data_IF_309934520106
#
_entry.id   IF_309934520106
#
_cell.length_a   1.000
_cell.length_b   1.000
_cell.length_c   1.000
_cell.angle_alpha   90.00
_cell.angle_beta   90.00
_cell.angle_gamma   90.00
#
_symmetry.space_group_name_H-M   'P 1'
#
loop_
_entity.id
_entity.type
_entity.pdbx_description
1 polymer ?
#
# COMPACT_ATOMS: atom_id res chain seq x y z
N UNK A 1 39.29 11.59 6.15
CA UNK A 1 39.37 10.16 5.21
C UNK A 1 38.38 9.88 4.40
N UNK A 2 38.05 9.76 3.34
CA UNK A 2 37.21 10.11 2.25
C UNK A 2 36.57 8.95 2.53
N UNK A 3 35.05 8.60 2.57
CA UNK A 3 34.24 7.26 2.19
C UNK A 3 34.68 6.22 1.82
N UNK A 4 35.17 5.41 1.44
CA UNK A 4 35.51 4.21 0.86
C UNK A 4 34.19 4.39 -0.42
N UNK A 5 34.59 4.48 -1.14
CA UNK A 5 33.33 4.32 -2.68
C UNK A 5 33.10 2.68 -2.74
N UNK A 6 31.90 2.34 -2.44
CA UNK A 6 31.07 1.34 -3.18
C UNK A 6 30.56 2.08 -4.91
N UNK A 7 31.60 1.34 -5.65
CA UNK A 7 30.73 1.53 -6.54
C UNK A 7 29.73 2.04 -7.32
N UNK A 8 29.43 2.91 -7.81
CA UNK A 8 28.11 3.82 -8.45
C UNK A 8 27.25 2.56 -9.10
N UNK A 9 28.29 1.60 -9.72
CA UNK A 9 27.72 0.37 -10.73
C UNK A 9 27.78 -0.80 -9.77
N UNK A 10 27.44 -1.08 -9.00
CA UNK A 10 27.05 -1.86 -7.94
C UNK A 10 25.37 -1.29 -7.58
N UNK A 11 25.30 -0.12 -7.42
CA UNK A 11 23.72 0.47 -6.96
C UNK A 11 23.12 0.53 -8.65
N UNK A 12 23.74 0.64 -9.29
CA UNK A 12 22.88 0.93 -10.53
C UNK A 12 22.05 0.15 -10.83
N UNK A 13 22.79 -1.50 -10.82
CA UNK A 13 21.63 -3.02 -11.14
C UNK A 13 20.16 -3.10 -10.48
N UNK A 14 20.39 -2.27 -9.00
CA UNK A 14 18.97 -2.52 -8.09
C UNK A 14 17.95 -1.28 -8.66
N UNK A 15 18.45 -0.82 -9.53
CA UNK A 15 16.98 0.23 -10.29
C UNK A 15 16.76 -0.21 -11.74
N UNK A 16 17.42 -0.95 -11.64
CA UNK A 16 16.78 -1.94 -13.19
C UNK A 16 16.59 -3.09 -12.85
N UNK A 17 14.91 -2.82 -13.78
CA UNK A 17 14.33 -4.15 -13.60
C UNK A 17 15.11 -5.20 -14.01
N UNK A 18 15.43 -7.19 -13.74
CA UNK A 18 15.72 -8.11 -14.58
C UNK A 18 14.48 -8.56 -15.20
N UNK A 19 15.22 -9.48 -15.81
CA UNK A 19 14.49 -10.38 -16.97
C UNK A 19 13.33 -10.94 -16.35
N UNK A 20 13.59 -11.45 -14.80
CA UNK A 20 12.12 -12.18 -13.91
C UNK A 20 11.34 -11.09 -13.62
N UNK A 21 11.83 -9.92 -13.10
CA UNK A 21 11.18 -8.84 -12.94
C UNK A 21 10.18 -8.24 -14.53
N UNK A 22 10.31 -8.34 -15.35
CA UNK A 22 9.54 -8.01 -16.73
C UNK A 22 8.64 -9.53 -17.04
N UNK A 23 9.24 -10.59 -16.46
CA UNK A 23 8.43 -11.88 -16.77
C UNK A 23 7.34 -12.02 -15.96
N UNK A 24 7.40 -11.75 -14.56
CA UNK A 24 6.64 -11.45 -13.16
C UNK A 24 5.40 -10.45 -13.62
N UNK A 25 6.11 -9.00 -14.76
CA UNK A 25 4.98 -7.99 -14.62
C UNK A 25 3.56 -8.56 -15.78
N UNK A 26 4.17 -9.34 -16.95
CA UNK A 26 4.00 -9.36 -17.67
C UNK A 26 2.40 -10.98 -17.30
N UNK A 27 2.66 -11.60 -16.73
CA UNK A 27 2.58 -12.85 -15.75
C UNK A 27 1.45 -11.95 -15.06
N UNK A 28 1.86 -11.03 -13.95
CA UNK A 28 0.65 -10.38 -13.25
C UNK A 28 -0.25 -9.76 -14.06
N UNK A 29 0.31 -8.90 -15.12
CA UNK A 29 -0.88 -7.94 -15.87
C UNK A 29 -1.67 -8.83 -16.51
N UNK A 30 -1.26 -9.87 -17.79
CA UNK A 30 -2.00 -10.96 -18.11
C UNK A 30 -3.01 -11.69 -16.85
N UNK A 31 -2.77 -12.14 -15.90
CA UNK A 31 -3.51 -12.59 -14.72
C UNK A 31 -4.37 -11.25 -14.38
N UNK A 32 -4.34 -10.26 -13.98
CA UNK A 32 -4.90 -9.02 -14.02
C UNK A 32 -6.24 -8.47 -14.79
N UNK A 33 -5.78 -8.82 -16.13
CA UNK A 33 -6.40 -8.51 -17.27
C UNK A 33 -7.73 -9.61 -17.45
N UNK A 34 -7.48 -10.95 -17.34
CA UNK A 34 -8.08 -12.02 -17.41
C UNK A 34 -9.06 -12.19 -16.14
N UNK A 35 -8.62 -11.87 -14.92
CA UNK A 35 -9.74 -12.47 -13.77
C UNK A 35 -10.09 -11.46 -12.33
N UNK A 36 -9.42 -10.14 -13.04
CA UNK A 36 -9.47 -8.99 -12.11
C UNK A 36 -10.23 -7.76 -12.83
N UNK A 37 -9.55 -7.47 -13.98
CA UNK A 37 -10.62 -6.05 -14.68
C UNK A 37 -12.06 -6.80 -14.71
N UNK A 38 -12.28 -7.88 -15.72
CA UNK A 38 -13.63 -7.74 -15.49
C UNK A 38 -14.67 -7.64 -14.36
N UNK A 39 -14.63 -7.32 -12.82
CA UNK A 39 -15.25 -6.96 -12.03
C UNK A 39 -14.82 -5.90 -11.37
N UNK A 40 -13.95 -5.28 -11.95
CA UNK A 40 -13.47 -4.03 -11.17
C UNK A 40 -14.51 -2.75 -11.71
N UNK A 41 -15.78 -2.97 -11.78
CA UNK A 41 -16.57 -2.12 -12.00
C UNK A 41 -17.54 -2.38 -11.41
N UNK A 42 -18.14 -3.79 -11.17
CA UNK A 42 -19.47 -4.30 -10.17
C UNK A 42 -18.53 -3.88 -8.80
N UNK A 43 -17.18 -4.56 -8.28
CA UNK A 43 -16.91 -4.15 -7.35
C UNK A 43 -16.56 -2.90 -6.65
N UNK A 44 -16.45 -1.68 -7.55
CA UNK A 44 -17.01 -0.02 -7.25
C UNK A 44 -18.05 0.44 -7.08
N UNK A 45 -19.19 -0.13 -7.74
CA UNK A 45 -20.33 0.02 -7.93
C UNK A 45 -21.35 -0.36 -6.47
N UNK A 46 -21.26 -2.20 -6.11
CA UNK A 46 -21.45 -2.66 -5.08
C UNK A 46 -21.02 -2.16 -3.66
N UNK A 47 -19.42 -1.65 -4.09
CA UNK A 47 -18.67 -1.84 -2.90
C UNK A 47 -17.87 -3.09 -1.62
N UNK A 48 -18.08 -3.78 -2.67
CA UNK A 48 -17.81 -5.24 -2.27
C UNK A 48 -16.45 -5.72 -2.30
N UNK A 49 -15.98 -6.55 -1.36
CA UNK A 49 -14.82 -6.97 -1.03
C UNK A 49 -14.20 -8.03 -2.84
N UNK A 50 -13.41 -7.41 -3.34
CA UNK A 50 -13.46 -8.40 -4.60
C UNK A 50 -12.45 -9.69 -4.57
N UNK A 51 -13.23 -10.76 -4.40
CA UNK A 51 -13.01 -12.13 -3.61
C UNK A 51 -12.23 -13.29 -4.94
N UNK A 52 -13.17 -12.23 -6.83
CA UNK A 52 -12.12 -13.14 -7.65
C UNK A 52 -10.92 -12.47 -7.27
N UNK A 53 -10.54 -11.40 -7.24
CA UNK A 53 -9.36 -11.02 -7.04
C UNK A 53 -8.55 -11.59 -5.88
N UNK A 54 -8.80 -11.43 -4.35
CA UNK A 54 -7.92 -12.58 -4.03
C UNK A 54 -7.74 -14.15 -4.42
N UNK A 55 -8.53 -14.74 -4.75
CA UNK A 55 -9.14 -15.92 -5.46
C UNK A 55 -7.69 -16.35 -5.88
N UNK A 56 -7.64 -14.97 -7.24
CA UNK A 56 -6.74 -15.40 -8.34
C UNK A 56 -5.18 -15.12 -7.85
N UNK A 57 -4.95 -14.31 -6.53
CA UNK A 57 -3.55 -13.57 -6.26
C UNK A 57 -3.27 -14.81 -5.45
N UNK A 58 -4.13 -15.44 -4.87
CA UNK A 58 -3.56 -16.88 -3.78
C UNK A 58 -3.04 -17.81 -4.71
N UNK A 59 -4.06 -17.70 -6.11
CA UNK A 59 -3.69 -19.31 -6.85
C UNK A 59 -2.25 -19.02 -7.32
N UNK A 60 -1.89 -17.44 -7.53
CA UNK A 60 -0.62 -17.52 -8.15
C UNK A 60 0.52 -17.18 -7.27
N UNK A 61 0.44 -17.19 -5.41
CA UNK A 61 1.30 -16.53 -4.26
C UNK A 61 1.62 -15.07 -4.95
N UNK A 62 0.56 -14.50 -5.26
CA UNK A 62 1.09 -13.10 -5.04
C UNK A 62 0.43 -11.96 -4.37
N UNK A 63 -0.72 -12.45 -3.30
CA UNK A 63 -1.06 -12.01 -2.26
C UNK A 63 0.20 -11.34 -1.66
N UNK A 64 0.99 -12.10 -1.20
CA UNK A 64 2.02 -12.01 0.07
C UNK A 64 3.42 -12.27 -0.66
N UNK A 65 3.55 -11.64 -1.89
CA UNK A 65 5.19 -11.99 -2.01
C UNK A 65 6.56 -11.54 -1.41
N UNK A 66 6.04 -10.39 -0.43
CA UNK A 66 7.02 -10.14 0.04
C UNK A 66 7.43 -11.39 1.85
N UNK A 67 6.65 -12.34 2.14
CA UNK A 67 7.09 -13.02 2.87
C UNK A 67 7.94 -13.85 2.98
N UNK A 68 9.16 -14.09 3.81
CA UNK A 68 10.17 -14.50 3.87
C UNK A 68 9.89 -16.19 3.07
N UNK A 69 11.06 -17.02 2.48
CA UNK A 69 10.66 -18.17 1.95
C UNK A 69 10.88 -19.01 3.68
N UNK A 70 11.30 -18.81 4.57
CA UNK A 70 11.59 -19.24 5.64
C UNK A 70 10.14 -19.76 6.48
N UNK A 71 9.36 -18.89 6.24
CA UNK A 71 7.98 -18.80 6.43
C UNK A 71 6.77 -19.24 5.29
N UNK A 72 7.17 -20.06 4.29
CA UNK A 72 6.75 -20.65 3.13
C UNK A 72 6.25 -19.02 2.10
N UNK A 73 6.75 -17.89 2.46
CA UNK A 73 6.44 -17.19 1.34
C UNK A 73 7.21 -17.61 -0.29
N UNK A 74 7.24 -16.26 -1.11
CA UNK A 74 7.80 -16.60 -1.75
C UNK A 74 9.16 -15.23 -1.85
N UNK A 75 9.48 -14.66 -0.92
CA UNK A 75 10.93 -13.88 -0.26
C UNK A 75 10.94 -13.05 -1.47
N UNK A 76 10.26 -12.52 -2.20
CA UNK A 76 10.09 -11.35 -3.80
C UNK A 76 10.88 -10.18 -3.03
N UNK A 77 11.68 -9.67 -3.94
CA UNK A 77 12.27 -8.40 -3.16
C UNK A 77 11.41 -7.25 -3.49
N UNK A 78 11.83 -6.18 -2.65
CA UNK A 78 10.77 -4.82 -3.08
C UNK A 78 9.87 -4.30 -4.40
N UNK A 79 11.30 -4.68 -5.12
CA UNK A 79 10.51 -4.55 -6.64
C UNK A 79 9.65 -5.33 -7.44
N UNK A 80 9.56 -6.21 -7.32
CA UNK A 80 8.56 -7.39 -7.39
C UNK A 80 7.77 -7.67 -6.65
N UNK A 81 7.35 -6.59 -5.30
CA UNK A 81 6.29 -6.31 -4.93
C UNK A 81 5.74 -5.28 -5.20
N UNK A 82 6.53 -4.06 -5.66
CA UNK A 82 5.85 -2.86 -6.33
C UNK A 82 4.95 -3.28 -7.81
N UNK A 83 5.86 -4.15 -8.72
CA UNK A 83 5.56 -4.90 -9.98
C UNK A 83 4.22 -5.24 -9.30
N UNK A 84 4.08 -6.32 -9.12
CA UNK A 84 2.51 -7.00 -8.28
C UNK A 84 1.50 -6.03 -8.02
N UNK A 85 1.95 -4.29 -7.16
CA UNK A 85 0.75 -4.08 -6.94
C UNK A 85 0.60 -2.82 -7.96
N UNK A 86 1.35 -2.18 -8.76
CA UNK A 86 1.13 -1.76 -9.90
C UNK A 86 0.25 -2.14 -10.82
N UNK A 87 0.38 -3.71 -11.33
CA UNK A 87 -0.08 -3.92 -12.30
C UNK A 87 -1.11 -4.57 -12.15
N UNK A 88 -1.67 -5.09 -10.79
CA UNK A 88 -2.98 -5.34 -9.98
C UNK A 88 -3.66 -3.82 -10.40
N UNK A 89 -3.37 -3.03 -9.37
CA UNK A 89 -4.07 -1.34 -9.58
C UNK A 89 -4.24 -0.84 -10.69
N UNK A 90 -3.85 -1.13 -11.91
CA UNK A 90 -3.91 -0.64 -13.17
C UNK A 90 -4.95 -1.32 -13.74
N UNK A 91 -5.88 -2.11 -12.67
CA UNK A 91 -7.25 -2.67 -13.91
C UNK A 91 -8.17 -2.28 -12.52
N UNK A 92 -7.83 -2.31 -11.12
CA UNK A 92 -8.47 -2.32 -10.42
C UNK A 92 -7.97 -2.12 -8.80
N UNK A 93 -7.86 -0.81 -8.36
CA UNK A 93 -6.95 0.08 -7.37
C UNK A 93 -7.58 -0.55 -6.11
N UNK A 94 -8.71 -1.26 -6.00
CA UNK A 94 -9.29 -1.79 -4.45
C UNK A 94 -8.35 -2.95 -4.67
N UNK A 95 -8.42 -3.88 -5.62
CA UNK A 95 -7.87 -5.42 -5.67
C UNK A 95 -6.27 -5.27 -5.34
N UNK A 96 -5.41 -3.90 -5.65
CA UNK A 96 -4.54 -4.14 -5.35
C UNK A 96 -3.72 -3.44 -3.67
N UNK A 97 -5.14 -3.24 -3.34
CA UNK A 97 -5.03 -3.37 -1.58
C UNK A 97 -5.03 -4.53 -0.85
N UNK A 98 -4.94 -5.59 -1.45
CA UNK A 98 -4.97 -7.40 -1.10
C UNK A 98 -2.94 -7.47 -0.61
N UNK A 99 -2.39 -7.32 -1.37
CA UNK A 99 -0.99 -7.46 -1.38
C UNK A 99 -0.11 -6.48 -0.42
N UNK A 100 -0.57 -5.32 -0.76
CA UNK A 100 -0.70 -3.79 -0.13
C UNK A 100 -0.34 -4.28 1.09
N UNK A 101 -1.76 -4.17 1.32
CA UNK A 101 -1.93 -4.12 3.43
C UNK A 101 -1.70 -5.59 4.23
N UNK A 102 -1.59 -6.72 3.09
CA UNK A 102 -0.99 -7.74 3.70
C UNK A 102 0.74 -7.14 3.89
N UNK A 103 0.94 -6.57 3.04
CA UNK A 103 2.65 -6.47 3.46
C UNK A 103 2.61 -4.97 4.55
N UNK A 104 1.74 -4.37 4.37
CA UNK A 104 1.88 -2.83 5.58
C UNK A 104 1.16 -3.86 6.70
N UNK A 105 0.34 -4.81 7.15
CA UNK A 105 0.26 -4.79 8.81
C UNK A 105 1.29 -6.07 8.80
N UNK A 106 1.69 -7.15 8.41
CA UNK A 106 2.37 -8.02 8.67
C UNK A 106 3.83 -7.54 8.59
N UNK A 107 4.38 -6.32 7.94
CA UNK A 107 6.02 -5.70 8.12
C UNK A 107 5.77 -5.89 9.60
N UNK A 108 5.46 -5.19 10.57
CA UNK A 108 5.88 -5.38 11.37
C UNK A 108 6.05 -7.16 12.19
N UNK A 109 5.36 -8.10 12.25
CA UNK A 109 5.47 -9.25 12.72
C UNK A 109 7.09 -9.50 12.13
N UNK A 110 7.53 -9.43 10.76
CA UNK A 110 8.94 -9.71 10.19
C UNK A 110 10.03 -8.85 10.52
N UNK A 111 9.60 -7.42 10.95
CA UNK A 111 10.69 -6.38 11.53
C UNK A 111 11.26 -6.91 12.86
N UNK A 112 10.20 -6.81 13.62
CA UNK A 112 9.82 -7.33 14.94
C UNK A 112 9.59 -8.38 16.50
N UNK A 113 9.13 -9.44 15.14
CA UNK A 113 8.34 -10.39 15.79
C UNK A 113 9.66 -11.49 16.51
N UNK A 114 8.93 -11.94 17.59
CA UNK A 114 10.19 -13.70 18.02
C UNK A 114 9.65 -14.32 16.84
N UNK A 115 10.37 -15.21 16.54
CA UNK A 115 10.24 -16.38 15.38
C UNK A 115 9.37 -16.89 15.49
N UNK A 116 8.61 -17.64 16.94
CA UNK A 116 7.59 -17.86 16.80
C UNK A 116 6.57 -17.17 16.53
N UNK A 117 6.25 -15.72 16.66
CA UNK A 117 5.29 -15.27 16.20
C UNK A 117 5.59 -14.68 14.35
N UNK A 118 6.85 -15.07 13.64
CA UNK A 118 6.54 -14.76 12.43
C UNK A 118 6.25 -16.14 11.94
N UNK A 119 6.47 -17.19 12.90
CA UNK A 119 5.98 -18.77 12.14
C UNK A 119 4.65 -18.83 12.38
N UNK A 120 4.05 -18.21 13.59
CA UNK A 120 2.24 -18.33 14.01
C UNK A 120 1.88 -17.91 12.70
N UNK A 121 2.20 -16.81 12.04
CA UNK A 121 1.65 -15.40 11.62
C UNK A 121 1.73 -15.26 9.80
N UNK A 122 3.18 -15.58 9.77
CA UNK A 122 3.41 -15.34 8.49
C UNK A 122 3.01 -16.78 7.42
N UNK A 123 3.06 -17.30 8.50
CA UNK A 123 3.10 -19.13 7.23
C UNK A 123 1.36 -19.02 6.86
N UNK A 124 0.31 -18.77 7.88
CA UNK A 124 -0.64 -18.97 7.03
C UNK A 124 -0.76 -17.59 6.37
N UNK A 125 -0.52 -16.89 6.19
CA UNK A 125 -0.47 -15.46 5.35
C UNK A 125 0.16 -15.92 3.75
N UNK A 126 1.15 -16.47 4.38
CA UNK A 126 2.10 -16.98 2.74
C UNK A 126 0.91 -18.20 1.95
N UNK A 127 0.32 -19.02 3.03
CA UNK A 127 -0.47 -20.01 2.50
C UNK A 127 -2.17 -19.51 1.81
N UNK A 128 -2.21 -18.07 1.96
CA UNK A 128 -3.46 -17.37 1.19
C UNK A 128 -4.58 -17.79 2.76
N UNK A 129 -4.12 -18.43 3.76
CA UNK A 129 -5.40 -18.90 4.41
C UNK A 129 -5.57 -18.13 5.66
N UNK A 130 -5.00 -17.01 5.83
CA UNK A 130 -4.92 -15.30 6.25
C UNK A 130 -4.61 -13.98 5.66
N UNK A 131 -5.22 -13.09 6.27
CA UNK A 131 -4.84 -11.48 5.60
C UNK A 131 -4.40 -10.87 6.88
N UNK A 132 -3.90 -9.60 6.65
CA UNK A 132 -3.33 -8.57 7.69
C UNK A 132 -4.17 -7.68 7.47
N UNK A 133 -4.41 -6.90 8.45
CA UNK A 133 -4.48 -5.39 8.51
C UNK A 133 -3.55 -4.37 9.59
N UNK A 134 -3.65 -3.32 9.67
CA UNK A 134 -2.59 -2.89 10.38
C UNK A 134 -3.51 -1.07 11.26
N UNK A 135 -3.76 -1.38 12.30
CA UNK A 135 -3.99 -0.63 13.25
C UNK A 135 -3.41 0.82 14.06
N UNK A 136 -2.87 1.58 13.16
CA UNK A 136 -2.06 2.72 13.93
C UNK A 136 -3.22 3.66 14.09
N UNK A 137 -3.45 4.34 13.07
CA UNK A 137 -5.11 5.46 12.91
C UNK A 137 -6.12 5.34 14.30
N UNK A 138 -6.51 6.46 15.02
CA UNK A 138 -7.75 6.83 15.65
C UNK A 138 -8.61 7.82 15.24
N UNK A 139 -9.60 7.80 15.44
CA UNK A 139 -10.57 9.36 15.47
C UNK A 139 -10.15 10.54 15.52
N UNK A 140 -9.10 10.67 16.63
CA UNK A 140 -8.36 11.74 16.62
C UNK A 140 -6.75 11.86 16.34
N UNK A 141 -6.35 11.13 15.98
CA UNK A 141 -5.15 10.77 15.77
C UNK A 141 -4.51 10.05 14.72
N UNK A 142 -4.66 10.87 13.15
CA UNK A 142 -4.58 10.59 12.37
C UNK A 142 -3.17 10.93 11.72
N UNK A 143 -2.75 12.22 11.21
CA UNK A 143 -1.22 12.96 11.10
C UNK A 143 -0.59 12.74 12.18
N UNK A 144 -0.99 13.26 13.23
CA UNK A 144 -0.55 13.04 14.74
C UNK A 144 -0.50 11.30 15.62
N UNK A 145 -0.02 10.49 14.76
CA UNK A 145 -0.13 9.20 14.93
C UNK A 145 0.27 9.19 16.39
N UNK A 146 1.26 10.14 17.13
CA UNK A 146 1.84 10.05 18.24
C UNK A 146 1.24 10.36 19.39
N UNK A 147 0.10 10.82 18.99
CA UNK A 147 -1.31 11.02 19.77
C UNK A 147 -2.47 9.99 20.47
N UNK A 148 -2.17 8.62 19.63
CA UNK A 148 -3.27 7.54 20.05
C UNK A 148 -3.47 7.48 21.42
N UNK A 149 -4.62 7.16 21.69
CA UNK A 149 -5.20 6.78 23.25
C UNK A 149 -5.36 5.21 23.57
N UNK A 150 -5.30 4.88 22.53
CA UNK A 150 -5.65 2.95 22.70
C UNK A 150 -4.75 2.53 23.40
N UNK A 151 -4.97 1.78 24.43
CA UNK A 151 -4.36 1.52 26.04
C UNK A 151 -3.81 -0.19 25.85
N UNK A 152 -2.72 -0.44 26.37
CA UNK A 152 -2.67 -1.91 26.53
C UNK A 152 -1.85 -2.12 28.09
N UNK A 153 -2.68 -2.54 28.72
CA UNK A 153 -2.44 -2.93 30.40
C UNK A 153 -2.06 -3.74 30.10
N UNK A 154 -0.73 -4.36 30.93
CA UNK A 154 -0.45 -5.35 31.61
C UNK A 154 -1.22 -6.01 32.46
N UNK A 155 -1.76 -7.34 32.66
CA UNK A 155 -2.28 -8.02 33.19
C UNK A 155 -1.89 -9.68 33.65
N UNK A 156 -0.53 -9.78 34.95
CA UNK A 156 0.02 -10.66 34.34
C UNK A 156 0.74 -11.47 33.25
N UNK A 157 0.36 -12.64 32.40
CA UNK A 157 1.28 -13.31 31.34
C UNK A 157 -0.16 -12.49 30.23
N UNK A 158 -0.51 -11.53 30.08
CA UNK A 158 -1.38 -11.08 29.30
C UNK A 158 -1.22 -9.53 29.22
N UNK A 159 -1.75 -8.92 28.52
CA UNK A 159 -2.34 -7.47 28.14
C UNK A 159 -3.36 -7.41 27.55
N UNK A 160 -4.42 -6.23 28.31
CA UNK A 160 -5.85 -6.29 28.13
C UNK A 160 -5.76 -4.58 26.97
N UNK A 161 -6.36 -4.82 26.27
CA UNK A 161 -6.24 -3.72 24.99
C UNK A 161 -7.98 -3.01 24.84
N UNK A 162 -7.61 -1.91 25.29
CA UNK A 162 -8.95 -1.10 24.96
C UNK A 162 -8.96 0.36 23.93
N UNK A 163 -10.01 0.32 23.67
CA UNK A 163 -9.71 1.67 22.29
C UNK A 163 -10.03 1.38 20.77
N UNK A 164 -10.28 2.37 19.90
CA UNK A 164 -10.74 2.39 18.84
C UNK A 164 -9.44 2.98 17.78
N UNK A 165 -9.78 2.07 16.70
CA UNK A 165 -8.70 1.93 15.64
C UNK A 165 -9.34 2.59 14.21
N UNK A 166 -9.53 3.15 13.33
CA UNK A 166 -10.12 4.23 12.82
C UNK A 166 -9.47 4.22 11.65
N UNK A 167 -10.19 3.87 10.17
CA UNK A 167 -9.46 4.24 8.76
C UNK A 167 -8.79 2.65 8.73
N UNK A 168 -9.56 1.74 9.05
CA UNK A 168 -8.53 0.17 8.83
C UNK A 168 -8.76 -0.45 7.81
N UNK A 169 -8.10 -0.53 7.14
CA UNK A 169 -8.33 -1.17 5.73
C UNK A 169 -8.39 -2.70 5.53
N UNK A 170 -9.17 -3.40 4.79
CA UNK A 170 -9.38 -4.31 5.01
C UNK A 170 -10.04 -5.20 6.37
N UNK A 171 -10.70 -4.15 7.63
CA UNK A 171 -11.01 -4.74 8.78
C UNK A 171 -12.20 -5.25 8.56
N UNK A 172 -12.67 -6.82 9.23
CA UNK A 172 -13.73 -7.46 9.56
C UNK A 172 -13.46 -8.34 8.20
N UNK A 173 -12.17 -8.56 7.29
CA UNK A 173 -12.29 -9.09 6.25
C UNK A 173 -10.63 -9.97 6.76
N UNK A 174 -10.05 -9.15 7.14
CA UNK A 174 -8.65 -9.51 7.45
C UNK A 174 -8.82 -10.87 8.83
N UNK A 175 -7.77 -11.66 9.34
CA UNK A 175 -7.98 -12.24 10.26
C UNK A 175 -6.91 -11.63 11.05
N UNK A 176 -5.74 -11.17 10.69
CA UNK A 176 -4.77 -10.52 11.90
C UNK A 176 -5.02 -8.95 11.82
N UNK A 177 -4.27 -8.84 13.14
CA UNK A 177 -4.42 -6.91 13.11
C UNK A 177 -3.00 -6.89 13.81
N UNK A 178 -2.57 -5.92 12.83
CA UNK A 178 -1.09 -5.49 13.81
C UNK A 178 -1.48 -4.48 14.43
N UNK A 179 -2.01 -4.15 15.71
CA UNK A 179 -2.44 -2.63 16.61
C UNK A 179 -1.44 -2.28 17.40
N UNK A 180 -1.30 -0.61 17.25
CA UNK A 180 -0.10 0.33 18.08
C UNK A 180 -1.06 0.62 19.08
N UNK A 181 -0.48 0.32 20.67
CA UNK A 181 -1.31 0.94 21.73
C UNK A 181 -0.71 1.27 22.75
N UNK A 182 -0.71 2.07 23.37
CA UNK A 182 -0.07 2.89 24.73
C UNK A 182 0.18 2.15 25.91
N UNK A 183 1.37 1.37 26.51
CA UNK A 183 1.69 0.67 27.03
C UNK A 183 2.05 1.55 28.54
N UNK A 184 2.85 2.94 28.43
CA UNK A 184 3.25 3.68 29.65
C UNK A 184 2.92 5.04 28.38
N UNK A 185 2.15 5.93 29.32
CA UNK A 185 1.24 7.35 28.66
C UNK A 185 2.54 7.91 29.32
N UNK A 186 3.45 8.03 30.02
CA UNK A 186 4.04 8.93 30.13
C UNK A 186 5.30 9.24 29.72
N UNK A 187 5.57 8.30 28.58
CA UNK A 187 6.99 8.08 27.97
C UNK A 187 6.74 8.44 26.97
N UNK A 188 5.04 9.06 26.00
CA UNK A 188 4.91 9.57 24.91
C UNK A 188 4.98 8.98 23.91
N UNK A 189 5.68 9.04 22.83
CA UNK A 189 5.96 7.75 21.45
C UNK A 189 6.78 6.59 21.95
N UNK A 190 7.99 6.72 22.55
CA UNK A 190 8.56 5.63 23.64
C UNK A 190 7.72 5.13 24.41
N UNK A 191 6.33 4.93 24.45
CA UNK A 191 5.30 4.36 25.86
C UNK A 191 4.37 3.76 24.36
N UNK A 192 4.85 3.61 23.63
CA UNK A 192 3.80 2.76 22.43
C UNK A 192 4.11 1.71 21.99
N UNK A 193 3.74 -0.02 21.97
CA UNK A 193 4.02 -1.06 22.06
C UNK A 193 3.25 -1.70 20.91
N UNK A 194 3.61 -2.47 20.15
CA UNK A 194 2.62 -3.03 19.15
C UNK A 194 2.19 -4.96 19.44
N UNK A 195 1.31 -4.83 18.73
CA UNK A 195 0.97 -6.17 19.46
C UNK A 195 -0.06 -7.06 17.85
N UNK A 196 -0.03 -8.36 17.53
CA UNK A 196 -0.95 -8.90 17.00
C UNK A 196 -2.15 -9.67 17.59
N UNK A 197 -3.18 -8.84 17.19
CA UNK A 197 -4.52 -9.07 17.70
C UNK A 197 -5.51 -9.89 16.49
N UNK A 198 -5.77 -11.53 16.50
CA UNK A 198 -6.58 -11.83 16.35
C UNK A 198 -8.00 -11.35 15.85
N UNK A 199 -8.74 -11.66 14.67
CA UNK A 199 -10.49 -11.48 14.24
C UNK A 199 -11.14 -11.53 15.51
N UNK A 200 -10.95 -13.41 15.81
CA UNK A 200 -11.84 -13.93 17.18
C UNK A 200 -11.63 -13.46 18.29
N UNK A 201 -10.35 -12.88 18.86
CA UNK A 201 -10.20 -12.83 20.11
C UNK A 201 -11.35 -12.09 20.49
N UNK A 202 -11.56 -12.32 22.01
CA UNK A 202 -12.63 -11.55 22.70
C UNK A 202 -13.07 -10.20 22.70
N UNK A 203 -13.58 -9.41 22.60
CA UNK A 203 -13.94 -8.00 22.61
C UNK A 203 -13.31 -7.49 21.31
N UNK A 204 -12.88 -8.21 20.26
CA UNK A 204 -12.75 -7.42 18.79
C UNK A 204 -14.18 -7.29 18.29
N UNK A 205 -14.40 -6.17 17.92
CA UNK A 205 -15.73 -6.17 16.68
C UNK A 205 -15.10 -4.80 15.68
N UNK A 206 -16.21 -4.78 14.56
CA UNK A 206 -15.92 -3.72 13.56
C UNK A 206 -17.06 -2.54 13.49
N UNK A 207 -16.82 -1.41 13.11
CA UNK A 207 -17.73 -0.72 12.94
C UNK A 207 -18.61 -0.98 11.41
N UNK A 208 -19.51 -0.42 10.96
CA UNK A 208 -20.06 -0.28 9.34
C UNK A 208 -18.67 0.20 8.57
N UNK A 209 -18.74 -0.53 7.24
CA UNK A 209 -17.98 0.08 6.36
C UNK A 209 -18.18 1.49 5.86
N UNK A 210 -17.03 2.38 5.74
CA UNK A 210 -17.65 3.79 5.35
C UNK A 210 -17.51 3.76 4.37
N UNK A 211 -18.27 4.55 3.89
CA UNK A 211 -19.18 5.33 2.51
C UNK A 211 -17.47 6.07 1.92
N UNK A 212 -17.24 5.54 0.88
CA UNK A 212 -15.97 6.42 0.16
C UNK A 212 -16.13 6.87 -0.94
N UNK A 213 -15.17 7.91 -1.45
CA UNK A 213 -15.42 8.51 -2.63
C UNK A 213 -14.44 7.30 -3.72
N UNK A 214 -13.53 7.02 -3.25
CA UNK A 214 -13.09 5.79 -4.60
C UNK A 214 -12.55 4.43 -3.42
N UNK A 215 -11.68 3.65 -4.31
CA UNK A 215 -11.64 2.16 -3.59
C UNK A 215 -12.60 1.15 -2.43
N UNK A 216 -13.84 1.65 -3.29
CA UNK A 216 -14.76 1.43 -2.71
C UNK A 216 -15.10 -0.64 -2.28
N UNK A 217 -14.27 -1.08 -2.85
CA UNK A 217 -14.00 -2.75 -3.07
C UNK A 217 -13.64 -2.90 -1.85
N UNK A 218 -12.54 -2.16 -1.54
CA UNK A 218 -11.98 -2.23 -0.07
C UNK A 218 -12.46 -1.89 1.33
N UNK A 219 -13.14 -2.90 2.26
CA UNK A 219 -13.72 -2.28 2.97
C UNK A 219 -13.08 -1.77 4.39
N UNK A 220 -12.79 -0.40 4.60
CA UNK A 220 -12.45 0.28 5.65
C UNK A 220 -13.56 0.91 6.74
N UNK A 221 -12.84 0.19 7.96
CA UNK A 221 -13.82 0.34 9.23
C UNK A 221 -13.32 0.68 10.06
N UNK A 222 -14.23 1.22 11.45
CA UNK A 222 -13.34 1.00 12.80
C UNK A 222 -13.86 -0.15 13.58
N UNK A 223 -11.89 -0.90 14.21
CA UNK A 223 -11.68 -1.42 14.91
C UNK A 223 -11.93 -0.96 16.60
N UNK A 224 -12.98 -2.00 17.28
CA UNK A 224 -13.51 -1.50 18.45
C UNK A 224 -12.66 -2.73 19.28
N UNK A 225 -11.65 -2.38 20.15
CA UNK A 225 -11.10 -3.60 21.69
C UNK A 225 -11.32 -2.96 22.73
N UNK A 226 -12.69 -3.95 23.43
CA UNK A 226 -13.33 -3.31 24.56
C UNK A 226 -12.64 -4.86 25.33
N UNK A 227 -11.82 -4.47 26.58
CA UNK A 227 -11.09 -5.56 27.29
C UNK A 227 -10.72 -6.54 26.40
N UNK A 228 -10.07 -6.11 25.68
CA UNK A 228 -9.11 -7.41 24.87
C UNK A 228 -8.39 -7.88 25.61
N UNK A 229 -8.16 -9.55 25.98
CA UNK A 229 -6.83 -9.98 26.30
C UNK A 229 -6.58 -10.85 25.91
N UNK A 230 -5.15 -10.51 25.74
CA UNK A 230 -4.06 -11.34 24.46
C UNK A 230 -3.40 -11.52 25.05
N UNK A 231 -2.31 -12.71 25.31
CA UNK A 231 -0.85 -13.10 25.71
C UNK A 231 0.17 -12.38 25.72
N UNK A 232 0.83 -12.12 26.37
CA UNK A 232 1.94 -11.16 25.99
C UNK A 232 2.99 -11.12 25.17
N UNK A 233 3.15 -12.79 25.34
CA UNK A 233 3.79 -13.47 23.94
C UNK A 233 3.46 -13.06 22.45
N UNK A 234 2.13 -12.04 22.35
CA UNK A 234 1.77 -11.91 21.26
C UNK A 234 2.28 -10.09 20.85
N UNK A 235 3.43 -9.53 21.85
CA UNK A 235 3.61 -8.09 21.33
C UNK A 235 5.18 -8.87 20.50
N UNK A 236 5.00 -7.30 19.61
CA UNK A 236 5.97 -7.44 18.69
C UNK A 236 7.37 -6.14 18.99
N UNK A 237 8.54 -7.26 19.29
CA UNK A 237 9.69 -6.54 19.99
C UNK A 237 9.54 -6.30 21.49
N UNK A 238 10.27 -5.56 21.83
CA UNK A 238 10.33 -4.88 23.13
C UNK A 238 9.27 -3.55 23.91
N UNK A 239 8.75 -3.82 24.86
CA UNK A 239 7.83 -3.01 25.62
C UNK A 239 8.16 -1.34 25.07
N UNK A 240 7.56 -0.49 24.60
CA UNK A 240 7.74 1.20 24.03
C UNK A 240 8.30 1.13 22.68
N UNK A 241 8.34 -0.07 21.93
CA UNK A 241 8.92 0.20 20.77
C UNK A 241 8.29 0.11 19.50
N UNK A 242 7.00 0.23 19.89
CA UNK A 242 6.03 0.16 18.81
C UNK A 242 5.86 1.10 18.07
N UNK A 243 6.24 2.38 18.25
CA UNK A 243 6.17 3.34 17.43
C UNK A 243 7.31 3.57 16.20
N UNK A 244 8.32 3.12 17.06
CA UNK A 244 9.60 3.51 16.14
C UNK A 244 9.37 1.69 15.26
N UNK A 245 8.75 0.64 15.39
CA UNK A 245 8.58 -0.32 13.99
C UNK A 245 7.52 0.09 13.67
N UNK A 246 6.59 1.06 13.76
CA UNK A 246 5.43 1.91 12.88
C UNK A 246 6.19 2.68 12.07
N UNK A 247 6.76 3.78 12.28
CA UNK A 247 7.47 4.31 11.16
C UNK A 247 8.53 3.79 10.46
N UNK A 248 9.35 2.59 10.84
CA UNK A 248 9.95 2.07 9.92
C UNK A 248 9.32 1.01 8.94
N UNK A 249 7.96 0.37 9.93
CA UNK A 249 7.30 -0.24 8.81
C UNK A 249 6.31 1.02 7.39
N UNK A 250 6.38 2.19 7.72
CA UNK A 250 5.59 3.41 6.53
C UNK A 250 6.61 3.51 5.83
N UNK A 251 8.20 3.46 6.20
CA UNK A 251 9.26 3.64 5.31
C UNK A 251 9.14 2.92 4.28
N UNK A 252 9.00 1.85 4.54
CA UNK A 252 9.55 0.55 3.61
C UNK A 252 7.48 0.45 2.87
N UNK A 253 6.38 0.71 3.11
CA UNK A 253 4.95 1.11 2.99
C UNK A 253 4.60 2.06 1.77
N UNK A 254 5.22 3.47 2.44
CA UNK A 254 4.69 4.23 1.43
C UNK A 254 5.21 3.92 -0.21
N UNK A 255 6.26 3.43 -0.81
CA UNK A 255 6.33 2.56 -1.91
C UNK A 255 5.40 1.87 -2.28
N UNK A 256 4.63 1.07 -1.29
CA UNK A 256 3.78 0.17 -2.16
C UNK A 256 2.27 0.95 -2.48
N UNK A 257 1.94 2.08 -1.78
CA UNK A 257 1.23 3.15 -1.89
C UNK A 257 1.52 3.71 -3.15
N UNK A 258 2.99 3.94 -3.70
CA UNK A 258 3.70 4.86 -4.89
C UNK A 258 3.27 3.81 -6.14
N UNK A 259 3.49 2.71 -5.56
CA UNK A 259 3.25 1.66 -6.64
C UNK A 259 1.47 1.47 -6.76
N UNK A 260 0.98 1.61 -6.41
CA UNK A 260 -0.72 1.61 -6.49
C UNK A 260 -0.95 2.92 -7.23
N UNK A 261 -0.29 4.10 -7.18
CA UNK A 261 -0.51 5.48 -7.80
C UNK A 261 -0.20 5.41 -9.17
N UNK A 262 1.15 4.67 -9.40
CA UNK A 262 1.79 4.04 -10.74
C UNK A 262 0.76 3.66 -11.53
N UNK A 263 -0.10 2.12 -11.11
CA UNK A 263 -0.87 1.76 -11.55
C UNK A 263 -2.02 2.30 -11.96
N UNK A 264 -2.60 2.79 -11.19
CA UNK A 264 -4.03 3.69 -11.33
C UNK A 264 -3.96 4.67 -12.63
N UNK A 265 -2.85 5.37 -12.69
CA UNK A 265 -2.06 6.20 -13.14
C UNK A 265 -1.99 5.55 -14.59
N UNK A 266 -1.07 4.71 -14.68
CA UNK A 266 -0.91 3.64 -16.14
C UNK A 266 -2.25 3.45 -16.88
N UNK A 267 -3.29 3.05 -15.83
CA UNK A 267 -4.68 2.20 -16.34
C UNK A 267 -5.17 3.67 -16.89
N UNK A 268 -5.34 4.79 -16.48
CA UNK A 268 -6.43 5.51 -16.89
C UNK A 268 -5.18 6.10 -17.93
N UNK A 269 -4.11 6.31 -18.50
CA UNK A 269 -3.54 7.01 -19.65
C UNK A 269 -3.80 5.37 -21.01
N UNK A 270 -3.47 4.27 -20.55
CA UNK A 270 -3.63 3.51 -21.48
C UNK A 270 -5.00 3.58 -21.89
N UNK A 271 -5.91 3.57 -21.41
CA UNK A 271 -7.58 3.62 -21.80
C UNK A 271 -7.51 5.09 -22.76
N UNK A 272 -6.85 6.20 -22.09
CA UNK A 272 -7.01 7.91 -22.78
C UNK A 272 -6.54 7.38 -23.81
N UNK A 273 -5.51 6.65 -23.67
CA UNK A 273 -4.78 6.96 -25.38
C UNK A 273 -5.40 5.46 -26.39
N UNK A 274 -6.01 4.90 -25.99
CA UNK A 274 -6.98 3.92 -27.12
C UNK A 274 -7.96 4.90 -27.24
N UNK A 275 -8.55 5.46 -26.50
CA UNK A 275 -10.16 6.25 -26.68
C UNK A 275 -9.94 7.36 -27.79
N UNK A 276 -8.83 8.10 -27.97
CA UNK A 276 -8.25 9.65 -28.47
C UNK A 276 -8.11 8.63 -29.95
N UNK A 277 -7.75 7.66 -30.27
CA UNK A 277 -7.14 7.12 -31.70
C UNK A 277 -8.43 6.54 -31.82
N UNK A 278 -9.51 6.43 -31.55
CA UNK A 278 -10.22 5.78 -31.99
C UNK A 278 -11.72 7.29 -31.80
N UNK A 279 -11.49 7.88 -31.43
CA UNK A 279 -12.55 8.87 -31.33
C UNK A 279 -12.67 10.20 -32.24
N UNK A 280 -13.59 10.06 -33.14
CA UNK A 280 -13.35 11.32 -34.38
C UNK A 280 -14.42 12.81 -33.72
N UNK A 281 -13.46 13.48 -34.33
CA UNK A 281 -14.42 14.83 -33.95
C UNK A 281 -13.61 15.96 -34.81
N UNK A 282 -14.35 16.81 -36.12
CA UNK A 282 -13.85 17.57 -36.82
C UNK A 282 -13.14 16.74 -37.90
N UNK A 283 -13.78 15.84 -38.12
CA UNK A 283 -13.51 14.54 -39.84
C UNK A 283 -11.86 13.77 -39.55
N UNK A 284 -11.30 13.32 -37.90
CA UNK A 284 -10.16 13.06 -37.90
C UNK A 284 -10.37 12.52 -36.30
N UNK A 285 -9.19 11.23 -35.75
CA UNK A 285 -9.28 10.47 -34.79
C UNK A 285 -8.59 12.40 -34.03
N UNK A 286 -9.15 12.42 -32.34
CA UNK A 286 -9.38 13.24 -31.85
C UNK A 286 -7.35 13.31 -31.01
N UNK A 287 -7.13 12.45 -31.57
CA UNK A 287 -5.32 12.08 -31.20
C UNK A 287 -4.60 13.04 -32.40
N UNK A 288 -5.11 13.07 -32.80
CA UNK A 288 -3.98 13.86 -34.04
C UNK A 288 -4.36 15.28 -33.65
N UNK A 289 -5.34 15.91 -32.94
CA UNK A 289 -4.77 17.40 -32.46
C UNK A 289 -3.47 17.51 -31.55
N UNK A 290 -2.63 18.45 -31.51
CA UNK A 290 -1.31 18.78 -31.15
C UNK A 290 -2.01 18.87 -29.41
N UNK A 291 -3.05 20.10 -28.70
CA UNK A 291 -3.40 19.81 -28.07
C UNK A 291 -3.73 18.68 -26.66
N UNK A 292 -4.02 17.79 -27.67
CA UNK A 292 -4.24 16.02 -26.75
C UNK A 292 -3.09 15.77 -27.19
N UNK A 293 -2.26 15.51 -28.20
CA UNK A 293 -1.15 14.53 -28.28
C UNK A 293 -0.23 15.61 -26.78
N UNK A 294 -0.08 16.98 -26.48
CA UNK A 294 0.80 17.44 -25.71
C UNK A 294 0.07 16.68 -24.51
N UNK A 295 -1.03 16.70 -24.28
CA UNK A 295 -1.17 16.11 -22.41
C UNK A 295 -1.12 14.56 -22.85
N UNK A 296 -1.08 13.99 -23.53
CA UNK A 296 -0.85 12.51 -23.75
C UNK A 296 1.04 12.07 -23.25
N UNK A 297 1.39 13.33 -23.65
CA UNK A 297 2.84 13.62 -23.62
C UNK A 297 3.30 14.15 -22.05
N UNK A 298 2.18 14.51 -21.47
CA UNK A 298 2.72 14.79 -20.15
C UNK A 298 2.45 14.08 -19.11
N UNK A 299 1.17 13.15 -19.67
CA UNK A 299 0.87 12.24 -18.36
C UNK A 299 2.05 11.62 -18.51
N UNK A 300 2.52 10.87 -19.75
CA UNK A 300 3.46 9.73 -20.04
C UNK A 300 4.84 10.25 -19.23
N UNK A 301 5.23 11.78 -19.19
CA UNK A 301 6.22 12.14 -18.68
C UNK A 301 6.43 12.13 -17.00
N UNK A 302 4.96 12.46 -16.60
CA UNK A 302 5.07 12.20 -15.37
C UNK A 302 4.99 10.89 -14.72
N UNK A 303 4.30 10.21 -15.41
CA UNK A 303 3.89 8.40 -14.87
C UNK A 303 5.36 7.60 -14.67
N UNK A 304 6.10 8.25 -16.02
CA UNK A 304 7.65 7.80 -15.72
C UNK A 304 8.71 8.46 -14.75
N UNK A 305 8.82 9.31 -15.27
CA UNK A 305 9.50 10.45 -13.60
C UNK A 305 8.93 9.59 -12.26
N UNK A 306 7.46 9.44 -12.07
CA UNK A 306 7.07 9.01 -10.82
C UNK A 306 7.58 7.06 -10.42
N UNK A 307 7.68 6.46 -11.88
CA UNK A 307 7.96 5.38 -12.22
C UNK A 307 9.11 4.82 -11.24
N UNK A 308 10.35 5.89 -12.33
CA UNK A 308 11.98 5.74 -11.84
C UNK A 308 12.32 6.08 -10.25
N UNK A 309 11.14 7.01 -9.69
CA UNK A 309 11.47 7.37 -8.45
C UNK A 309 10.71 6.41 -7.45
N UNK A 310 9.93 5.61 -7.76
CA UNK A 310 9.21 4.41 -6.92
C UNK A 310 10.27 3.66 -6.68
N UNK A 311 11.21 3.32 -8.48
CA UNK A 311 12.29 2.10 -8.06
C UNK A 311 13.10 2.64 -7.72
N UNK A 312 13.48 3.47 -7.14
CA UNK A 312 14.59 3.68 -6.77
C UNK A 312 14.45 3.93 -5.34
N UNK A 313 13.07 4.31 -4.86
CA UNK A 313 12.77 3.59 -3.31
C UNK A 313 12.41 2.52 -3.15
N UNK A 314 12.51 1.67 -3.89
CA UNK A 314 11.94 -0.01 -3.90
C UNK A 314 14.06 -0.25 -3.63
N UNK A 315 14.55 0.00 -4.25
CA UNK A 315 16.06 -0.66 -4.50
C UNK A 315 16.76 -0.59 -3.36
N UNK A 316 16.28 0.98 -2.62
CA UNK A 316 16.97 1.60 -1.25
C UNK A 316 16.30 0.69 -0.09
N UNK A 317 15.14 0.36 -0.32
CA UNK A 317 14.38 -0.48 0.75
C UNK A 317 14.64 -1.69 0.43
N UNK A 318 15.39 -2.60 -0.63
CA UNK A 318 15.93 -3.58 -0.58
C UNK A 318 17.14 -4.06 0.03
N UNK A 319 17.93 -3.13 -0.14
CA UNK A 319 19.44 -2.88 0.24
C UNK A 319 19.40 -3.31 1.67
N UNK A 320 18.34 -2.17 2.65
CA UNK A 320 18.12 -2.75 3.88
C UNK A 320 17.84 -4.32 4.27
N UNK A 321 17.11 -4.50 3.12
CA UNK A 321 16.56 -5.74 3.65
C UNK A 321 17.45 -6.83 3.47
N UNK A 322 18.57 -6.89 2.66
CA UNK A 322 19.86 -7.51 2.56
C UNK A 322 21.09 -7.12 3.58
N UNK A 323 20.62 -6.41 4.44
CA UNK A 323 21.64 -5.98 5.79
C UNK A 323 22.71 -4.78 5.46
N UNK A 324 22.47 -4.03 4.27
CA UNK A 324 22.86 -2.99 3.87
C UNK A 324 21.96 -1.82 4.82
N UNK A 325 23.01 -0.96 4.91
CA UNK A 325 22.77 0.42 5.19
C UNK A 325 22.30 1.40 4.24
N UNK A 326 21.15 2.27 4.56
CA UNK A 326 21.07 3.17 3.37
C UNK A 326 19.64 4.12 4.17
N UNK A 327 20.88 5.40 4.36
CA UNK A 327 19.97 6.40 5.51
C UNK A 327 19.13 7.21 4.69
N UNK A 328 18.77 6.78 3.30
CA UNK A 328 18.39 7.72 2.76
C UNK A 328 16.85 7.21 2.65
N UNK A 329 16.54 5.95 2.58
CA UNK A 329 15.74 5.48 2.40
C UNK A 329 14.09 6.50 3.29
N UNK A 330 14.05 7.08 4.00
CA UNK A 330 12.62 7.74 4.57
C UNK A 330 12.70 8.85 3.87
N UNK A 331 13.63 9.72 3.05
CA UNK A 331 13.99 10.07 2.51
C UNK A 331 12.80 10.15 0.82
N UNK A 332 13.37 8.70 0.15
CA UNK A 332 12.98 8.17 -0.76
C UNK A 332 11.71 7.64 -0.49
N UNK A 333 11.17 6.91 0.18
CA UNK A 333 9.81 6.24 0.62
C UNK A 333 9.03 7.80 0.38
N UNK A 334 9.28 9.04 1.05
CA UNK A 334 8.41 9.59 1.41
C UNK A 334 8.32 10.41 -0.01
N UNK A 335 9.03 10.76 -0.83
CA UNK A 335 9.44 11.71 -2.32
C UNK A 335 8.22 10.32 -3.36
N UNK A 336 9.04 9.09 -3.63
CA UNK A 336 8.04 8.43 -4.07
C UNK A 336 6.39 8.44 -4.03
N UNK A 337 6.42 8.38 -2.74
CA UNK A 337 4.49 8.43 -2.44
C UNK A 337 3.91 9.34 -3.15
N UNK A 338 4.73 11.23 -2.30
CA UNK A 338 4.03 11.96 -2.97
C UNK A 338 4.14 12.26 -4.00
N UNK A 339 5.33 12.12 -5.02
CA UNK A 339 5.09 12.45 -6.17
C UNK A 339 3.98 11.60 -7.16
N UNK A 340 4.32 10.38 -7.11
CA UNK A 340 3.80 8.97 -7.43
C UNK A 340 1.83 9.35 -7.64
N UNK A 341 1.59 9.99 -5.82
CA UNK A 341 0.19 9.98 -5.89
C UNK A 341 -0.49 11.51 -6.64
N UNK A 342 0.28 13.04 -6.52
CA UNK A 342 -0.05 13.80 -7.07
C UNK A 342 -0.11 13.78 -8.95
N UNK A 343 1.17 12.57 -9.03
CA UNK A 343 1.33 12.49 -10.64
C UNK A 343 0.09 11.68 -11.18
N UNK A 344 -0.25 10.68 -10.52
CA UNK A 344 -1.83 9.95 -10.49
C UNK A 344 -3.24 10.67 -10.56
N UNK A 345 -3.11 11.48 -9.50
CA UNK A 345 -4.37 12.86 -9.38
C UNK A 345 -4.19 13.31 -10.83
N UNK A 346 -3.03 13.63 -11.20
CA UNK A 346 -3.54 14.75 -12.40
C UNK A 346 -3.31 14.30 -14.13
N UNK A 347 -3.01 13.02 -13.74
CA UNK A 347 -3.13 12.06 -14.98
C UNK A 347 -4.13 11.51 -15.36
N UNK A 348 -5.08 10.82 -14.00
CA UNK A 348 -6.46 10.44 -13.86
C UNK A 348 -7.62 11.51 -14.33
N UNK A 349 -7.36 12.96 -14.01
CA UNK A 349 -7.92 14.14 -14.23
C UNK A 349 -7.50 14.07 -15.76
N UNK A 350 -6.79 14.37 -15.98
CA UNK A 350 -6.65 14.69 -18.06
C UNK A 350 -7.10 13.16 -18.12
N UNK A 351 -6.81 12.42 -17.98
CA UNK A 351 -7.67 11.24 -18.79
C UNK A 351 -9.39 11.20 -18.69
N UNK A 352 -10.16 11.60 -17.88
CA UNK A 352 -11.69 12.25 -17.85
C UNK A 352 -11.32 13.61 -19.01
N UNK A 353 -10.23 14.18 -18.92
CA UNK A 353 -10.78 15.70 -19.58
C UNK A 353 -10.81 14.87 -20.70
N UNK A 354 -9.61 13.98 -21.56
CA UNK A 354 -9.56 13.36 -22.92
C UNK A 354 -10.51 12.90 -23.54
N UNK A 355 -11.32 12.47 -22.53
CA UNK A 355 -12.57 11.30 -23.32
C UNK A 355 -14.31 12.42 -23.12
N UNK A 356 -13.63 13.65 -22.81
CA UNK A 356 -14.95 14.93 -22.71
C UNK A 356 -16.16 14.32 -21.35
N UNK A 357 -17.28 14.53 -22.18
CA UNK A 357 -18.79 14.09 -21.73
C UNK A 357 -18.83 12.44 -20.90
N UNK A 358 -17.78 11.57 -21.91
CA UNK A 358 -17.63 10.60 -21.95
C UNK A 358 -16.92 10.09 -20.27
N UNK A 359 -16.07 10.60 -20.49
CA UNK A 359 -15.24 10.45 -19.20
C UNK A 359 -15.80 10.57 -17.66
N UNK A 360 -17.04 11.31 -17.71
CA UNK A 360 -17.74 12.21 -16.91
C UNK A 360 -19.10 11.09 -16.34
N UNK A 361 -19.00 9.60 -16.96
CA UNK A 361 -20.08 8.83 -16.85
C UNK A 361 -19.55 7.74 -16.12
N UNK A 362 -19.99 6.97 -15.72
CA UNK A 362 -20.06 5.91 -15.16
C UNK A 362 -19.63 4.18 -15.51
N UNK A 363 -19.94 4.78 -17.11
CA UNK A 363 -19.50 3.36 -18.41
C UNK A 363 -18.29 3.42 -18.62
N UNK A 364 -17.22 4.52 -18.70
CA UNK A 364 -15.82 4.51 -18.43
C UNK A 364 -15.25 4.42 -17.36
N UNK A 365 -14.23 3.79 -17.12
CA UNK A 365 -13.27 3.27 -15.98
C UNK A 365 -12.57 5.04 -15.75
N UNK A 366 -12.04 5.84 -16.75
CA UNK A 366 -11.47 6.77 -16.08
C UNK A 366 -12.05 7.41 -14.69
N UNK A 367 -13.14 7.82 -14.92
CA UNK A 367 -14.06 8.14 -13.50
C UNK A 367 -13.80 7.66 -12.16
N UNK A 368 -13.59 6.27 -12.16
CA UNK A 368 -13.46 5.61 -10.99
C UNK A 368 -12.43 5.65 -10.65
N UNK A 369 -10.98 5.88 -11.60
CA UNK A 369 -9.40 5.98 -11.54
C UNK A 369 -9.16 6.97 -11.03
N UNK A 370 -9.76 7.88 -11.00
CA UNK A 370 -9.88 9.62 -10.58
C UNK A 370 -10.25 9.41 -9.09
N UNK A 371 -11.21 9.04 -9.05
CA UNK A 371 -11.72 8.53 -7.36
C UNK A 371 -10.62 7.96 -6.38
N UNK A 372 -10.44 6.57 -7.03
CA UNK A 372 -9.71 5.90 -6.91
C UNK A 372 -7.91 6.44 -6.45
N UNK A 373 -7.52 7.80 -7.19
CA UNK A 373 -6.41 7.79 -6.92
C UNK A 373 -6.45 8.97 -5.97
N UNK A 374 -7.53 9.65 -5.87
CA UNK A 374 -7.61 10.58 -4.45
C UNK A 374 -6.52 9.44 -3.12
N UNK A 375 -7.41 8.87 -2.79
CA UNK A 375 -7.22 8.46 -1.72
C UNK A 375 -5.15 8.03 -1.35
N UNK A 376 -4.91 7.86 -2.52
CA UNK A 376 -3.10 7.74 -2.70
C UNK A 376 -2.17 9.24 -1.78
N UNK A 377 -3.13 10.12 -2.48
CA UNK A 377 -2.52 11.43 -1.10
C UNK A 377 -2.77 11.66 -0.27
N UNK A 378 -3.33 10.81 0.91
CA UNK A 378 -3.98 11.45 1.90
C UNK A 378 -3.59 9.98 2.56
N UNK A 379 -3.34 8.57 2.59
CA UNK A 379 -3.22 7.42 3.72
C UNK A 379 -1.77 7.21 3.50
N UNK A 380 -1.43 6.50 4.08
CA UNK A 380 -0.09 6.41 4.99
C UNK A 380 0.79 7.83 5.18
N UNK A 381 -0.19 8.65 5.59
CA UNK A 381 0.49 9.74 5.62
C UNK A 381 0.14 11.02 4.16
N UNK A 382 -0.69 12.12 5.07
CA UNK A 382 -1.11 12.85 3.56
C UNK A 382 0.15 13.45 3.23
N UNK A 383 -0.04 14.16 1.87
CA UNK A 383 1.36 14.34 1.02
C UNK A 383 2.22 15.75 2.17
N UNK A 384 0.95 16.29 2.47
CA UNK A 384 1.45 17.39 3.70
C UNK A 384 2.53 16.93 4.29
N UNK A 385 2.55 15.51 5.20
CA UNK A 385 2.98 15.10 5.89
C UNK A 385 3.91 14.30 5.30
N UNK A 386 4.61 13.48 4.23
CA UNK A 386 5.62 13.55 3.30
C UNK A 386 5.92 14.49 2.71
N UNK A 387 5.74 15.84 2.81
CA UNK A 387 6.65 16.64 2.45
C UNK A 387 7.49 17.68 3.90
N UNK A 388 6.91 17.07 4.92
CA UNK A 388 7.58 17.57 6.31
C UNK A 388 8.39 16.34 6.32
N UNK A 389 8.45 15.41 6.14
CA UNK A 389 9.13 13.83 6.15
C UNK A 389 10.28 14.39 5.06
N UNK A 390 10.41 14.62 4.24
CA UNK A 390 11.52 14.74 3.23
C UNK A 390 12.24 15.98 3.85
N UNK A 391 11.35 17.50 4.53
CA UNK A 391 12.53 18.56 4.59
C UNK A 391 12.95 17.90 5.39
N UNK A 392 12.57 16.94 6.88
CA UNK A 392 13.41 16.75 7.84
C UNK A 392 14.49 15.77 7.52
N UNK A 393 14.53 15.49 6.73
CA UNK A 393 15.66 14.12 6.21
C UNK A 393 15.88 14.68 4.27
N UNK A 394 16.40 16.12 4.12
CA UNK A 394 16.85 16.56 2.89
C UNK A 394 18.58 16.10 2.96
N UNK A 395 19.28 15.19 2.11
CA UNK A 395 20.07 14.83 1.90
C UNK A 395 21.45 16.12 2.00
#
# INVERSE_FOLDING_TARGET
>A
MAPSGKSAAADFGLYRPSEEHDMLRDSVRALSEAKIAPFATEVDEEGRFPQEARDALEANDLHAVHVPEAYGGAGADALATVIVIEEVARVCASSSLIPAVNKLGSLPVILSGSEELKKRYLTPLAAGEAMFSYCLSEPDAGSDAGGMKTKAVRDGDHYVLNGVKRWITNAGVSDYYTVMAVTDPDKRTKGISAFVVEKDDEGVSFGAPEKKLGIKGSPTREVYLDNVRIPADRMLGAEGTGFATAMLTLDHTRITIAAQALGIAQGALDYAKGYVAERKQFGKPIGDFQGVQFMLADMAMKLEAARQLTYAAAAKSERIALGGADEDLTFYGAAAKCYASDAAMEITTDAVQLLGGYGYTRDYPVERMMRDAKITQIYEGTNQVQRIVMARNLP
#
